data_IF_183482337398
#
_entry.id   IF_183482337398
#
_cell.length_a   1.000
_cell.length_b   1.000
_cell.length_c   1.000
_cell.angle_alpha   90.00
_cell.angle_beta   90.00
_cell.angle_gamma   90.00
#
_symmetry.space_group_name_H-M   'P 1'
#
loop_
_entity.id
_entity.type
_entity.pdbx_description
1 polymer ?
#
# COMPACT_ATOMS: atom_id res chain seq x y z
N UNK A 1 24.80 2.15 -7.01
CA UNK A 1 25.38 1.65 -6.43
C UNK A 1 24.67 1.73 -5.02
N UNK A 2 24.93 0.54 -4.31
CA UNK A 2 24.52 0.68 -2.58
C UNK A 2 24.99 1.70 -2.31
N UNK A 3 25.08 2.36 -1.38
CA UNK A 3 26.20 2.65 -0.52
C UNK A 3 26.07 2.12 0.54
N UNK A 4 27.47 2.00 1.37
CA UNK A 4 27.52 1.59 2.52
C UNK A 4 26.88 1.70 4.11
N UNK A 5 26.26 0.85 4.86
CA UNK A 5 25.72 1.92 5.95
C UNK A 5 26.62 1.91 6.87
N UNK A 6 26.63 3.33 7.50
CA UNK A 6 27.33 3.51 8.88
C UNK A 6 26.60 3.60 10.35
N UNK A 7 27.27 2.78 11.12
CA UNK A 7 26.35 2.86 12.42
C UNK A 7 27.15 2.12 13.16
N UNK A 8 26.88 3.61 14.38
CA UNK A 8 28.10 3.10 15.50
C UNK A 8 29.74 3.51 14.95
N UNK A 9 29.85 4.11 14.17
CA UNK A 9 31.44 4.12 13.81
C UNK A 9 32.08 3.13 12.71
N UNK A 10 30.64 1.74 12.45
CA UNK A 10 31.17 0.50 11.96
C UNK A 10 30.18 0.67 10.73
N UNK A 11 31.09 -0.03 9.69
CA UNK A 11 30.70 -0.05 8.00
C UNK A 11 30.06 -1.02 7.83
N UNK A 12 28.76 -1.17 7.07
CA UNK A 12 28.17 -2.44 6.98
C UNK A 12 28.08 -2.40 5.17
N UNK A 13 27.80 -3.42 4.73
CA UNK A 13 27.75 -3.86 3.09
C UNK A 13 26.91 -4.81 3.06
N UNK A 14 26.35 -5.02 1.48
CA UNK A 14 25.21 -6.05 1.75
C UNK A 14 25.63 -7.23 2.31
N UNK A 15 24.42 -7.62 2.92
CA UNK A 15 24.85 -9.05 3.30
C UNK A 15 25.22 -9.07 4.73
N UNK A 16 26.07 -7.99 5.32
CA UNK A 16 26.69 -8.22 6.24
C UNK A 16 25.45 -8.00 7.47
N UNK A 17 25.65 -8.55 9.15
CA UNK A 17 24.65 -9.06 9.93
C UNK A 17 24.62 -7.30 11.20
N UNK A 18 23.81 -6.97 11.15
CA UNK A 18 23.90 -5.74 12.40
C UNK A 18 22.79 -6.28 13.55
N UNK A 19 23.56 -6.19 14.60
CA UNK A 19 22.62 -6.72 15.93
C UNK A 19 22.48 -6.37 17.38
N UNK A 20 21.89 -6.01 17.43
CA UNK A 20 21.18 -5.92 19.07
C UNK A 20 20.39 -5.93 19.43
N UNK A 21 20.29 -5.39 20.99
CA UNK A 21 19.03 -5.65 21.79
C UNK A 21 18.28 -5.11 22.41
N UNK A 22 17.20 -4.91 22.72
CA UNK A 22 16.25 -4.35 23.08
C UNK A 22 15.87 -4.53 24.32
N UNK A 23 15.74 -3.71 25.61
CA UNK A 23 14.66 -4.17 26.64
C UNK A 23 13.04 -3.60 25.99
N UNK A 24 12.30 -3.76 27.09
CA UNK A 24 10.87 -3.84 27.02
C UNK A 24 10.81 -2.21 27.11
N UNK A 25 9.94 -1.89 25.92
CA UNK A 25 9.73 -0.54 25.68
C UNK A 25 10.49 0.85 25.24
N UNK A 26 12.09 -0.11 24.60
CA UNK A 26 13.10 0.62 24.22
C UNK A 26 12.69 0.38 22.69
N UNK A 27 13.15 1.61 22.00
CA UNK A 27 13.10 1.55 20.35
C UNK A 27 14.61 1.98 19.79
N UNK A 28 14.92 1.23 18.54
CA UNK A 28 15.69 1.98 18.11
C UNK A 28 15.77 2.09 16.39
N UNK A 29 16.42 3.53 15.90
CA UNK A 29 15.87 3.96 14.30
C UNK A 29 17.75 3.90 14.05
N UNK A 30 17.36 3.37 13.04
CA UNK A 30 18.36 3.83 12.07
C UNK A 30 18.09 4.55 10.83
N UNK A 31 18.47 5.91 10.94
CA UNK A 31 18.37 7.25 9.95
C UNK A 31 19.45 6.93 8.95
N UNK A 32 19.03 6.73 7.77
CA UNK A 32 20.36 7.03 6.82
C UNK A 32 19.64 7.14 5.60
N UNK A 33 20.88 7.59 4.30
CA UNK A 33 20.76 8.29 3.34
C UNK A 33 20.65 6.69 2.12
N UNK A 34 20.93 5.49 2.35
CA UNK A 34 20.93 4.48 2.14
C UNK A 34 19.81 4.32 1.73
N UNK A 35 19.37 3.32 0.44
CA UNK A 35 18.32 2.52 0.42
C UNK A 35 18.21 1.22 1.07
N UNK A 36 17.50 0.93 2.37
CA UNK A 36 17.17 -0.20 3.25
C UNK A 36 16.30 -1.22 2.48
N UNK A 37 16.13 -0.73 1.20
CA UNK A 37 14.63 -2.14 0.71
C UNK A 37 15.99 -3.23 0.19
N UNK A 38 14.55 -4.31 0.99
CA UNK A 38 15.52 -5.74 0.84
C UNK A 38 15.94 -5.97 2.34
N UNK A 39 16.26 -4.80 2.82
CA UNK A 39 17.12 -5.49 4.45
C UNK A 39 15.77 -6.43 5.21
N UNK A 40 16.49 -7.68 5.88
CA UNK A 40 15.67 -8.72 6.76
C UNK A 40 16.18 -8.04 7.91
N UNK A 41 14.38 -8.10 8.26
CA UNK A 41 14.71 -8.02 10.18
C UNK A 41 14.18 -9.14 10.88
N UNK A 42 14.81 -9.80 11.59
CA UNK A 42 14.72 -10.75 12.51
C UNK A 42 14.63 -10.69 13.77
N UNK A 43 13.61 -10.94 14.17
CA UNK A 43 13.34 -10.85 16.33
C UNK A 43 13.28 -12.36 16.93
N UNK A 44 13.61 -12.34 17.80
CA UNK A 44 13.10 -13.28 18.90
C UNK A 44 11.80 -13.07 19.59
N UNK A 45 11.78 -12.07 19.51
CA UNK A 45 9.72 -11.78 20.05
C UNK A 45 9.14 -11.18 19.35
N UNK A 46 8.15 -11.40 19.34
CA UNK A 46 7.31 -10.21 18.80
C UNK A 46 7.88 -8.99 18.83
N UNK A 47 7.92 -7.28 17.83
CA UNK A 47 8.35 -6.54 17.64
C UNK A 47 7.18 -5.56 16.48
N UNK A 48 7.07 -4.23 16.95
CA UNK A 48 6.71 -3.52 16.00
C UNK A 48 7.68 -2.96 14.90
N UNK A 49 7.79 -3.43 13.68
CA UNK A 49 9.00 -2.66 12.88
C UNK A 49 8.19 -1.62 11.92
N UNK A 50 8.99 -0.65 11.34
CA UNK A 50 8.41 0.61 10.91
C UNK A 50 9.45 0.75 10.04
N UNK A 51 9.25 0.62 8.83
CA UNK A 51 9.86 1.81 7.69
C UNK A 51 9.64 2.81 6.51
N UNK A 52 10.33 3.71 6.23
CA UNK A 52 9.70 5.03 5.90
C UNK A 52 11.27 5.73 5.44
N UNK A 53 10.53 6.93 4.57
CA UNK A 53 11.72 8.22 4.70
C UNK A 53 11.17 9.42 5.49
N UNK A 54 11.73 9.93 6.11
CA UNK A 54 11.86 11.06 6.83
C UNK A 54 11.88 12.49 5.48
N UNK A 55 11.89 12.46 5.10
CA UNK A 55 12.10 14.33 3.56
C UNK A 55 12.26 13.14 2.23
N UNK A 56 11.16 12.64 1.64
CA UNK A 56 10.69 12.13 0.37
C UNK A 56 9.99 13.14 -0.54
N UNK A 57 10.74 13.46 -1.78
CA UNK A 57 10.27 14.04 -3.14
C UNK A 57 10.03 12.53 -4.18
N UNK A 58 8.62 11.94 -4.45
CA UNK A 58 8.90 10.87 -5.25
C UNK A 58 9.29 11.39 -6.73
N UNK A 59 9.27 11.12 -7.47
CA UNK A 59 9.86 11.86 -8.91
C UNK A 59 10.41 13.26 -9.58
N UNK A 60 11.16 13.19 -8.05
CA UNK A 60 11.16 15.25 -8.05
C UNK A 60 10.14 16.28 -8.24
N UNK A 61 8.82 15.18 -7.98
CA UNK A 61 7.96 16.59 -7.67
C UNK A 61 7.19 16.49 -6.36
N UNK A 62 6.67 17.76 -5.90
CA UNK A 62 5.74 18.04 -5.01
C UNK A 62 6.81 18.49 -3.85
N UNK A 63 6.55 18.59 -2.44
CA UNK A 63 7.13 18.60 -1.24
C UNK A 63 7.36 17.67 -1.16
N UNK A 64 8.48 17.63 0.24
CA UNK A 64 8.83 16.76 0.84
C UNK A 64 8.06 16.08 1.95
N UNK A 65 7.65 14.85 1.89
CA UNK A 65 6.49 14.45 2.91
C UNK A 65 7.75 12.79 3.86
N UNK A 66 6.98 13.25 4.92
CA UNK A 66 7.60 11.89 6.07
C UNK A 66 6.50 11.00 5.63
N UNK A 67 7.26 10.12 4.69
CA UNK A 67 6.42 8.50 4.17
C UNK A 67 6.90 7.82 5.55
N UNK A 68 6.23 7.00 6.30
CA UNK A 68 5.99 5.75 7.13
C UNK A 68 4.87 4.68 7.06
N UNK A 69 5.37 3.50 7.24
CA UNK A 69 4.34 2.47 7.50
C UNK A 69 4.91 1.04 8.44
N UNK A 70 3.72 0.91 9.07
CA UNK A 70 4.79 -0.43 9.75
C UNK A 70 4.66 -1.37 9.52
N UNK A 71 5.24 -2.17 9.23
CA UNK A 71 5.66 -3.31 8.37
C UNK A 71 5.09 -4.81 8.69
N UNK A 72 4.15 -5.45 7.94
CA UNK A 72 3.50 -6.58 8.60
C UNK A 72 4.82 -7.97 8.36
N UNK A 73 4.29 -8.51 9.55
CA UNK A 73 5.38 -9.34 9.70
C UNK A 73 5.48 -10.26 8.22
N UNK A 74 6.48 -11.40 7.84
CA UNK A 74 6.33 -12.27 6.70
C UNK A 74 5.50 -13.52 6.50
N UNK A 75 4.62 -13.90 7.69
CA UNK A 75 4.08 -14.91 7.53
C UNK A 75 2.62 -14.60 7.31
N UNK A 76 2.18 -13.24 7.25
CA UNK A 76 1.09 -12.31 6.97
C UNK A 76 1.23 -11.94 5.42
N UNK A 77 1.91 -11.95 4.85
CA UNK A 77 2.63 -11.61 3.32
C UNK A 77 1.88 -12.57 2.48
N UNK A 78 0.93 -11.96 1.49
CA UNK A 78 0.20 -12.62 0.09
C UNK A 78 0.41 -13.09 -1.16
N UNK A 79 0.67 -13.62 -1.74
CA UNK A 79 0.85 -13.74 -3.18
C UNK A 79 0.37 -12.74 -4.46
N UNK A 80 -0.83 -12.47 -3.97
CA UNK A 80 -1.92 -11.44 -5.05
C UNK A 80 -2.45 -10.54 -4.03
N UNK A 81 -2.32 -9.54 -5.22
CA UNK A 81 -2.70 -8.05 -4.86
C UNK A 81 -3.49 -7.65 -6.15
N UNK A 82 -4.46 -6.37 -5.58
CA UNK A 82 -4.51 -5.94 -6.41
C UNK A 82 -4.22 -4.25 -6.07
N UNK A 83 -3.65 -3.43 -6.80
CA UNK A 83 -3.49 -2.37 -6.42
C UNK A 83 -4.05 -0.80 -7.13
N UNK A 84 -5.20 -0.37 -6.17
CA UNK A 84 -6.18 0.48 -6.67
C UNK A 84 -5.28 1.73 -7.37
N UNK A 85 -5.90 2.87 -8.25
CA UNK A 85 -5.48 4.36 -8.07
C UNK A 85 -5.59 4.96 -6.93
N UNK A 86 -4.42 5.52 -6.16
CA UNK A 86 -4.37 5.74 -5.39
C UNK A 86 -5.73 7.29 -5.14
N UNK A 87 -5.89 8.39 -5.92
CA UNK A 87 -6.96 9.02 -5.73
C UNK A 87 -7.04 10.12 -7.18
N UNK A 88 -8.01 10.57 -7.46
CA UNK A 88 -8.19 11.25 -8.77
C UNK A 88 -7.09 12.23 -9.03
N UNK A 89 -6.99 12.39 -10.28
CA UNK A 89 -5.42 12.88 -11.11
C UNK A 89 -4.45 12.21 -9.99
N UNK A 90 -3.97 11.34 -9.51
CA UNK A 90 -3.15 10.92 -8.62
C UNK A 90 -2.52 9.59 -8.92
N UNK A 91 -1.33 9.88 -9.78
CA UNK A 91 -0.32 8.56 -10.37
C UNK A 91 0.12 7.95 -8.69
N UNK A 92 0.36 6.59 -9.35
CA UNK A 92 0.49 5.57 -8.06
C UNK A 92 1.20 4.99 -8.25
N UNK A 93 3.05 4.62 -7.57
CA UNK A 93 3.94 4.50 -7.76
C UNK A 93 3.61 2.58 -7.15
N UNK A 94 4.13 2.00 -7.72
CA UNK A 94 3.98 0.23 -7.27
C UNK A 94 5.87 0.01 -6.73
N UNK A 95 6.10 -0.52 -5.46
CA UNK A 95 7.06 -1.30 -5.14
C UNK A 95 6.55 -2.55 -4.76
N UNK A 96 7.27 -3.78 -5.30
CA UNK A 96 7.02 -5.10 -5.48
C UNK A 96 8.32 -5.45 -4.46
N UNK A 97 8.21 -6.19 -3.32
CA UNK A 97 9.18 -6.52 -2.52
C UNK A 97 9.61 -7.90 -2.71
N UNK A 98 10.26 -8.93 -3.10
CA UNK A 98 10.55 -10.36 -2.91
C UNK A 98 11.27 -10.95 -1.86
N UNK A 99 11.18 -11.98 -1.16
CA UNK A 99 11.73 -12.62 0.20
C UNK A 99 12.57 -13.74 -0.79
N UNK A 100 12.07 -14.24 -1.69
CA UNK A 100 12.69 -15.39 -2.57
C UNK A 100 12.80 -15.33 -3.70
N UNK A 101 13.36 -15.99 -4.67
CA UNK A 101 13.59 -15.99 -5.96
C UNK A 101 12.19 -16.44 -6.45
N UNK A 102 11.54 -15.34 -7.21
CA UNK A 102 10.49 -15.83 -7.72
C UNK A 102 10.19 -15.17 -9.49
N UNK A 103 9.19 -15.69 -10.03
CA UNK A 103 8.98 -15.13 -11.58
C UNK A 103 7.24 -14.95 -11.21
N UNK A 104 7.01 -13.28 -10.96
CA UNK A 104 5.85 -12.48 -10.63
C UNK A 104 5.70 -12.21 -11.63
N UNK A 105 3.89 -12.41 -12.06
CA UNK A 105 3.42 -11.61 -13.13
C UNK A 105 2.66 -10.16 -12.55
N UNK A 106 2.50 -8.82 -13.49
CA UNK A 106 2.24 -7.23 -12.99
C UNK A 106 1.70 -7.42 -14.45
N UNK A 107 0.07 -7.02 -14.27
CA UNK A 107 -0.59 -6.86 -14.98
C UNK A 107 -1.61 -5.45 -14.71
N UNK A 108 -1.59 -4.54 -16.24
CA UNK A 108 -2.01 -2.86 -15.97
C UNK A 108 -3.04 -2.87 -17.12
N UNK A 109 -4.04 -2.89 -17.17
CA UNK A 109 -4.72 -3.12 -17.81
C UNK A 109 -4.46 -3.96 -19.34
N UNK A 110 -5.11 -5.21 -18.26
CA UNK A 110 -5.02 -6.56 -19.91
C UNK A 110 -3.75 -6.76 -20.35
N UNK A 111 -2.50 -6.39 -19.97
CA UNK A 111 -0.99 -6.16 -20.23
C UNK A 111 -0.37 -6.65 -19.33
N UNK A 112 -0.05 -8.03 -19.70
CA UNK A 112 0.78 -8.74 -18.52
C UNK A 112 1.96 -8.77 -19.05
N UNK A 113 2.96 -8.41 -17.69
CA UNK A 113 5.10 -8.73 -17.80
C UNK A 113 4.75 -9.59 -17.04
N UNK A 114 5.73 -10.67 -16.94
CA UNK A 114 6.56 -11.57 -16.19
C UNK A 114 7.82 -10.92 -15.76
N UNK A 115 7.79 -10.32 -14.41
CA UNK A 115 9.52 -10.25 -13.99
C UNK A 115 9.73 -11.27 -13.03
N UNK A 116 11.19 -11.39 -13.33
CA UNK A 116 11.70 -12.49 -12.74
C UNK A 116 12.54 -11.38 -11.39
N UNK A 117 12.97 -11.76 -10.42
CA UNK A 117 13.32 -11.29 -9.21
C UNK A 117 14.21 -12.40 -8.29
N UNK A 118 15.28 -12.01 -7.91
CA UNK A 118 15.77 -12.61 -6.93
C UNK A 118 15.41 -12.26 -5.25
N UNK A 119 15.41 -13.18 -4.84
CA UNK A 119 15.44 -12.79 -3.00
C UNK A 119 16.16 -11.24 -2.77
N UNK A 120 15.25 -11.36 -2.37
CA UNK A 120 15.40 -9.54 -1.84
C UNK A 120 15.51 -8.21 -3.01
N UNK A 121 15.06 -8.53 -3.78
CA UNK A 121 15.12 -7.89 -4.94
C UNK A 121 13.90 -7.05 -4.63
N UNK A 122 13.37 -5.67 -5.14
CA UNK A 122 12.38 -5.14 -5.67
C UNK A 122 12.44 -4.22 -6.86
N UNK A 123 10.93 -4.76 -7.29
CA UNK A 123 10.50 -4.08 -8.69
C UNK A 123 9.75 -2.98 -9.01
N UNK A 124 9.71 -1.98 -9.24
CA UNK A 124 8.93 -0.44 -9.11
C UNK A 124 8.23 -0.89 -10.44
N UNK A 125 6.97 -0.39 -10.56
CA UNK A 125 6.19 -0.24 -11.53
C UNK A 125 5.15 1.32 -11.25
N UNK A 126 4.63 1.79 -12.42
CA UNK A 126 3.42 2.96 -12.20
C UNK A 126 1.77 2.76 -12.76
N UNK A 127 0.85 3.10 -12.16
CA UNK A 127 -0.40 2.78 -12.66
C UNK A 127 -0.74 4.60 -12.86
N UNK A 128 -2.00 4.95 -13.70
CA UNK A 128 -2.15 6.26 -13.85
C UNK A 128 -3.58 6.06 -12.62
N UNK A 129 -4.06 7.73 -12.56
CA UNK A 129 -5.37 7.45 -11.58
C UNK A 129 -6.50 7.06 -12.28
N UNK A 130 -6.44 6.13 -13.54
CA UNK A 130 -7.37 5.27 -13.84
C UNK A 130 -6.94 3.84 -14.58
N UNK A 131 -6.14 3.94 -14.03
CA UNK A 131 -5.65 2.09 -14.16
C UNK A 131 -5.47 1.36 -12.70
N UNK A 132 -5.57 0.15 -12.84
CA UNK A 132 -5.34 -0.73 -11.51
C UNK A 132 -4.74 -1.55 -12.34
N UNK A 133 -3.44 -1.82 -11.11
CA UNK A 133 -2.42 -2.89 -11.35
C UNK A 133 -2.89 -4.54 -10.58
N UNK A 134 -2.71 -5.47 -11.45
CA UNK A 134 -3.19 -6.67 -10.52
C UNK A 134 -1.33 -7.22 -10.33
N UNK A 135 -0.88 -8.08 -9.30
CA UNK A 135 0.60 -8.42 -8.78
C UNK A 135 0.01 -9.80 -8.38
N UNK A 136 0.59 -11.06 -9.20
CA UNK A 136 0.29 -12.74 -9.03
C UNK A 136 1.62 -13.20 -9.14
N UNK A 137 1.85 -14.02 -8.02
CA UNK A 137 3.09 -14.19 -7.57
C UNK A 137 3.56 -16.00 -6.88
N UNK A 138 4.04 -16.85 -7.52
CA UNK A 138 4.10 -18.36 -6.74
C UNK A 138 4.50 -18.06 -5.41
N UNK A 139 5.11 -17.08 -4.87
CA UNK A 139 5.49 -16.83 -3.58
C UNK A 139 5.35 -16.16 -2.95
N UNK A 140 5.02 -15.63 -1.30
CA UNK A 140 4.72 -14.52 -0.58
C UNK A 140 5.73 -13.45 -1.21
N UNK A 141 4.71 -12.22 -1.01
CA UNK A 141 5.54 -11.02 -1.82
C UNK A 141 4.91 -9.57 -0.52
N UNK A 142 5.73 -8.41 -0.66
CA UNK A 142 5.22 -7.15 -0.10
C UNK A 142 5.21 -6.38 -1.65
N UNK A 143 3.61 -5.78 -1.39
CA UNK A 143 3.38 -4.56 -2.58
C UNK A 143 3.11 -3.15 -1.84
N UNK A 144 3.91 -2.17 -1.68
CA UNK A 144 3.78 -0.90 -1.48
C UNK A 144 3.32 -0.03 -2.29
N UNK A 145 2.60 1.00 -1.96
CA UNK A 145 1.76 2.06 -3.25
C UNK A 145 2.21 2.99 -2.66
N UNK A 146 2.68 3.93 -3.56
CA UNK A 146 2.74 5.30 -3.19
C UNK A 146 2.00 6.29 -3.82
N UNK A 147 1.24 7.22 -3.51
CA UNK A 147 0.19 8.04 -4.21
C UNK A 147 1.24 9.60 -4.36
N UNK A 148 1.11 9.80 -5.61
CA UNK A 148 2.24 10.76 -5.75
C UNK A 148 1.52 12.15 -5.95
N UNK A 149 1.45 13.49 -6.42
CA UNK A 149 1.23 14.76 -6.20
C UNK A 149 -0.08 14.65 -7.45
N UNK A 150 -0.53 15.89 -7.28
CA UNK A 150 -1.70 15.77 -8.55
C UNK A 150 -0.95 16.12 -9.75
N UNK A 151 -1.52 15.96 -10.68
CA UNK A 151 -0.87 16.42 -12.05
C UNK A 151 -1.53 17.96 -12.79
N UNK A 152 -2.31 18.26 -11.92
CA UNK A 152 -2.66 19.28 -12.22
C UNK A 152 -3.36 20.43 -11.08
N UNK A 153 -2.92 19.95 -9.87
CA UNK A 153 -2.80 21.05 -8.65
C UNK A 153 -1.97 20.90 -7.73
N UNK A 154 -1.83 21.11 -6.72
CA UNK A 154 -1.27 21.35 -5.29
C UNK A 154 -1.51 20.26 -4.18
N UNK A 155 -2.93 19.35 -4.78
CA UNK A 155 -3.56 18.86 -3.59
C UNK A 155 -2.56 17.07 -3.48
N UNK A 156 -2.05 16.84 -2.60
CA UNK A 156 -1.85 15.55 -2.56
C UNK A 156 -0.05 15.93 -2.44
N UNK A 157 0.90 15.58 -1.64
CA UNK A 157 2.31 15.29 -1.72
C UNK A 157 2.20 13.64 -1.65
N UNK A 158 3.48 13.07 -1.51
CA UNK A 158 3.43 11.70 -1.23
C UNK A 158 3.28 10.53 -0.36
N UNK A 159 2.39 9.97 -0.31
CA UNK A 159 1.70 9.40 0.98
C UNK A 159 2.47 7.54 0.52
N UNK A 160 2.80 6.65 1.49
CA UNK A 160 3.23 5.59 1.66
C UNK A 160 1.98 4.67 1.88
N UNK A 161 1.55 3.45 1.50
CA UNK A 161 0.42 2.65 1.45
C UNK A 161 0.72 0.98 1.90
N UNK A 162 0.72 0.14 2.53
CA UNK A 162 0.86 -0.80 2.31
C UNK A 162 -0.24 -1.72 1.95
N UNK A 163 -0.23 -2.14 0.76
CA UNK A 163 -1.05 -2.91 -0.27
C UNK A 163 -1.81 -4.14 0.38
N UNK A 164 -2.93 -4.28 0.87
CA UNK A 164 -3.29 -5.59 1.21
C UNK A 164 -3.31 -6.85 0.98
N UNK A 165 -3.12 -8.09 0.92
CA UNK A 165 -2.92 -8.89 -0.39
C UNK A 165 -4.62 -9.42 -0.24
N UNK A 166 -5.04 -10.37 -1.11
CA UNK A 166 -6.95 -10.94 -1.44
C UNK A 166 -7.33 -11.29 0.02
N UNK A 167 -6.04 -12.05 0.42
CA UNK A 167 -6.37 -13.34 1.91
C UNK A 167 -6.28 -12.46 3.19
N UNK A 168 -6.51 -11.57 3.00
CA UNK A 168 -6.17 -10.26 4.09
C UNK A 168 -7.40 -9.39 4.11
N UNK A 169 -8.22 -9.53 3.36
CA UNK A 169 -9.55 -9.12 2.76
C UNK A 169 -10.32 -9.75 4.26
N UNK A 170 -11.35 -8.27 4.52
CA UNK A 170 -12.03 -8.84 5.44
C UNK A 170 -13.84 -8.34 4.85
N UNK A 171 -14.64 -8.78 5.40
CA UNK A 171 -16.21 -8.34 5.90
C UNK A 171 -17.31 -6.81 5.94
N UNK A 172 -15.85 -6.89 7.47
CA UNK A 172 -16.22 -5.53 8.02
C UNK A 172 -15.09 -4.70 8.38
N UNK A 173 -15.33 -3.52 8.55
CA UNK A 173 -14.53 -2.21 8.67
C UNK A 173 -15.06 -1.44 9.38
N UNK A 174 -14.41 -0.47 10.29
CA UNK A 174 -14.88 0.41 10.90
C UNK A 174 -13.65 1.30 11.75
N UNK A 175 -13.52 2.63 10.66
CA UNK A 175 -12.01 3.14 10.69
C UNK A 175 -12.77 4.60 10.69
N UNK A 176 -11.72 5.25 11.58
CA UNK A 176 -11.99 6.73 11.63
C UNK A 176 -11.30 7.54 10.31
N UNK A 177 -11.66 8.25 9.28
CA UNK A 177 -11.17 8.78 8.23
C UNK A 177 -10.87 10.35 8.90
N UNK A 178 -9.89 10.44 8.69
CA UNK A 178 -8.76 11.74 9.07
C UNK A 178 -9.98 13.03 8.71
N UNK A 179 -9.51 14.26 9.66
CA UNK A 179 -9.69 15.45 9.47
C UNK A 179 -8.59 16.26 8.86
N UNK A 180 -9.64 17.29 8.34
CA UNK A 180 -8.97 18.70 7.93
C UNK A 180 -8.03 18.35 6.47
N UNK A 181 -8.72 17.21 5.49
CA UNK A 181 -8.42 17.27 4.02
C UNK A 181 -9.30 17.51 3.24
N UNK A 182 -8.78 18.23 1.71
CA UNK A 182 -9.51 18.42 1.10
C UNK A 182 -10.74 17.62 0.46
N UNK A 183 -10.28 16.37 0.47
CA UNK A 183 -11.02 15.15 -0.28
C UNK A 183 -10.07 13.80 0.31
N UNK A 184 -11.15 13.02 0.62
CA UNK A 184 -11.11 12.17 0.99
C UNK A 184 -11.60 11.16 0.02
N UNK A 185 -10.99 9.83 -0.04
CA UNK A 185 -11.23 8.40 -0.76
C UNK A 185 -10.95 6.92 -0.13
N UNK A 186 -11.52 6.47 -0.62
CA UNK A 186 -12.30 4.97 0.01
C UNK A 186 -12.13 4.15 -1.52
N UNK A 187 -10.75 3.47 -1.39
CA UNK A 187 -11.06 2.23 -2.63
C UNK A 187 -11.57 0.97 -2.05
N UNK A 188 -12.24 0.16 -3.05
CA UNK A 188 -12.80 -0.78 -2.51
C UNK A 188 -12.27 -2.28 -3.33
N UNK A 189 -12.45 -3.06 -3.30
CA UNK A 189 -11.52 -4.46 -3.98
C UNK A 189 -12.79 -5.59 -3.69
N UNK A 190 -13.35 -5.77 -4.54
CA UNK A 190 -14.60 -6.90 -4.26
C UNK A 190 -14.65 -7.71 -5.27
N UNK A 191 -15.40 -9.22 -5.03
CA UNK A 191 -16.11 -9.65 -5.99
C UNK A 191 -17.21 -8.91 -7.23
N UNK A 192 -16.94 -8.83 -8.03
CA UNK A 192 -17.38 -8.06 -9.26
C UNK A 192 -19.11 -8.25 -8.97
N UNK A 193 -19.63 -9.39 -8.96
CA UNK A 193 -20.70 -10.42 -8.38
C UNK A 193 -21.54 -9.71 -7.08
N UNK A 194 -20.88 -9.25 -6.05
CA UNK A 194 -20.57 -9.22 -4.65
C UNK A 194 -20.56 -7.35 -4.72
N UNK A 195 -20.42 -6.78 -5.89
CA UNK A 195 -20.27 -5.43 -5.56
C UNK A 195 -21.79 -4.56 -4.62
N UNK A 196 -22.59 -4.95 -5.63
CA UNK A 196 -24.02 -4.18 -5.22
C UNK A 196 -24.33 -4.79 -3.80
N UNK A 197 -24.09 -5.76 -3.03
CA UNK A 197 -24.20 -5.82 -1.49
C UNK A 197 -23.29 -4.99 -0.56
N UNK A 198 -22.46 -4.39 -0.99
CA UNK A 198 -20.98 -3.34 -0.50
C UNK A 198 -21.96 -2.06 0.20
N UNK A 199 -21.76 -2.29 1.46
CA UNK A 199 -22.51 -0.67 2.06
C UNK A 199 -21.12 0.42 2.39
N UNK A 200 -21.81 1.67 2.44
CA UNK A 200 -20.87 2.53 3.33
C UNK A 200 -21.96 3.07 4.54
N UNK A 201 -21.62 3.08 5.96
CA UNK A 201 -22.74 3.82 6.80
C UNK A 201 -24.03 3.07 6.70
N UNK A 202 -24.10 1.63 6.46
CA UNK A 202 -25.18 0.81 6.73
C UNK A 202 -26.43 1.17 4.77
N UNK A 203 -25.14 2.20 4.06
CA UNK A 203 -26.52 2.23 2.66
C UNK A 203 -25.31 2.22 1.64
N UNK A 204 -26.06 2.11 -0.06
CA UNK A 204 -26.00 2.11 -0.94
C UNK A 204 -24.89 2.97 -1.31
N UNK A 205 -23.53 2.52 -2.05
CA UNK A 205 -23.10 3.63 -2.83
C UNK A 205 -23.84 4.98 -3.82
N UNK A 206 -23.76 6.11 -3.73
CA UNK A 206 -24.42 6.83 -4.86
C UNK A 206 -23.22 6.83 -6.06
N UNK A 207 -23.89 6.81 -7.53
CA UNK A 207 -22.95 7.17 -8.21
C UNK A 207 -22.04 8.25 -8.59
N UNK A 208 -22.98 9.27 -7.83
CA UNK A 208 -21.89 10.65 -7.82
C UNK A 208 -20.89 10.54 -6.80
N UNK A 209 -20.62 9.73 -6.05
CA UNK A 209 -19.37 9.54 -5.58
C UNK A 209 -18.62 8.77 -6.08
N UNK A 210 -18.30 8.00 -6.97
CA UNK A 210 -17.77 7.01 -7.97
C UNK A 210 -16.57 8.09 -8.83
N UNK A 211 -15.77 7.67 -8.29
CA UNK A 211 -14.43 8.36 -8.98
C UNK A 211 -13.74 7.62 -10.04
N UNK A 212 -13.37 6.69 -9.65
CA UNK A 212 -12.66 5.45 -10.71
C UNK A 212 -13.68 4.10 -10.12
N UNK A 213 -13.77 3.55 -11.40
CA UNK A 213 -14.37 2.09 -11.40
C UNK A 213 -14.13 1.11 -12.02
N UNK A 214 -13.44 0.11 -12.40
CA UNK A 214 -12.96 -1.31 -13.37
C UNK A 214 -13.33 -2.00 -12.75
N UNK A 215 -13.30 -3.54 -13.83
CA UNK A 215 -13.41 -4.21 -13.35
C UNK A 215 -12.05 -4.81 -13.97
N UNK A 216 -11.05 -6.17 -13.08
CA UNK A 216 -9.82 -7.00 -13.12
C UNK A 216 -10.22 -8.15 -12.62
N UNK A 217 -9.56 -8.99 -13.93
CA UNK A 217 -9.39 -10.67 -13.69
C UNK A 217 -8.36 -11.11 -12.68
N UNK A 218 -8.28 -11.70 -12.15
CA UNK A 218 -7.02 -12.00 -11.14
C UNK A 218 -7.35 -13.91 -10.98
N UNK A 219 -6.23 -14.59 -11.92
CA UNK A 219 -6.82 -15.98 -12.40
C UNK A 219 -7.93 -15.90 -12.85
N UNK A 220 -8.82 -17.05 -12.71
CA UNK A 220 -10.33 -17.01 -12.86
C UNK A 220 -11.74 -16.31 -12.56
N UNK A 221 -10.80 -15.34 -11.47
CA UNK A 221 -12.02 -14.46 -10.48
C UNK A 221 -12.32 -12.94 -11.08
N UNK A 222 -12.97 -12.44 -11.06
CA UNK A 222 -13.05 -11.06 -11.59
C UNK A 222 -13.75 -10.30 -10.38
N UNK A 223 -12.90 -8.77 -10.21
CA UNK A 223 -12.66 -8.20 -8.76
C UNK A 223 -13.17 -6.98 -9.58
N UNK A 224 -14.44 -6.16 -9.22
CA UNK A 224 -14.28 -5.10 -9.21
C UNK A 224 -13.53 -4.02 -8.22
N UNK A 225 -12.79 -2.84 -8.66
CA UNK A 225 -11.77 -2.01 -8.20
C UNK A 225 -12.48 -0.83 -8.19
N UNK A 226 -13.21 0.03 -7.26
CA UNK A 226 -14.49 1.08 -7.04
C UNK A 226 -13.47 2.20 -6.19
N UNK A 227 -13.29 3.60 -6.20
CA UNK A 227 -12.96 4.69 -5.81
C UNK A 227 -13.85 5.47 -5.60
N UNK A 228 -14.02 5.94 -4.35
CA UNK A 228 -15.40 6.59 -3.90
C UNK A 228 -14.99 7.77 -2.96
N UNK A 229 -15.63 9.24 -3.49
CA UNK A 229 -15.62 10.23 -1.96
C UNK A 229 -15.98 9.95 -1.11
N UNK A 230 -15.52 9.69 0.05
CA UNK A 230 -16.33 9.94 1.41
C UNK A 230 -15.90 10.95 2.13
N UNK A 231 -16.80 11.40 3.53
CA UNK A 231 -16.59 12.83 3.98
C UNK A 231 -15.40 11.99 5.32
N UNK A 232 -14.87 12.90 6.26
CA UNK A 232 -14.56 12.89 7.37
C UNK A 232 -15.13 12.15 8.48
N UNK A 233 -14.66 11.64 9.11
CA UNK A 233 -15.52 11.40 11.09
C UNK A 233 -15.44 9.33 10.41
N UNK A 234 -16.10 9.21 11.12
CA UNK A 234 -16.40 7.46 11.34
C UNK A 234 -17.27 7.24 10.34
N UNK A 235 -16.48 5.84 9.80
CA UNK A 235 -17.01 5.46 8.83
C UNK A 235 -17.15 3.39 9.01
N UNK A 236 -18.21 3.45 8.70
CA UNK A 236 -18.09 1.61 8.33
C UNK A 236 -18.19 1.19 7.31
N UNK A 237 -17.71 -0.08 6.63
CA UNK A 237 -17.78 -0.32 5.26
C UNK A 237 -18.36 -2.23 5.31
N UNK A 238 -19.18 -2.43 4.86
CA UNK A 238 -19.72 -3.83 5.23
C UNK A 238 -20.36 -4.81 4.05
N UNK A 239 -20.08 -5.81 3.68
CA UNK A 239 -21.56 -6.59 3.04
C UNK A 239 -22.95 -7.39 3.28
N UNK A 240 -23.55 -7.56 2.65
CA UNK A 240 -25.00 -7.53 3.33
C UNK A 240 -24.82 -9.47 3.60
N UNK A 241 -23.63 -9.80 2.55
CA UNK A 241 -23.94 -11.19 2.35
C UNK A 241 -22.81 -12.02 2.97
N UNK A 242 -21.21 -11.28 3.89
CA UNK A 242 -20.38 -11.73 4.34
C UNK A 242 -19.09 -12.11 3.20
N UNK A 243 -19.11 -11.81 2.18
CA UNK A 243 -18.53 -10.84 1.38
C UNK A 243 -17.27 -10.87 1.93
N UNK A 244 -15.76 -10.85 1.22
CA UNK A 244 -14.28 -10.40 1.88
C UNK A 244 -14.28 -9.26 0.79
N UNK A 245 -13.60 -8.15 1.43
CA UNK A 245 -13.43 -6.94 0.30
C UNK A 245 -11.81 -6.51 0.97
N UNK A 246 -11.43 -5.87 -0.04
CA UNK A 246 -10.38 -5.30 -0.34
C UNK A 246 -10.84 -3.46 0.25
N UNK A 247 -9.90 -2.58 1.15
CA UNK A 247 -10.15 -1.61 1.79
C UNK A 247 -8.97 -0.52 1.80
N UNK A 248 -8.59 0.21 0.79
CA UNK A 248 -7.66 1.13 1.22
C UNK A 248 -8.09 3.05 1.03
N UNK A 249 -7.39 3.65 1.92
CA UNK A 249 -7.88 5.13 1.91
C UNK A 249 -7.31 5.71 1.34
N UNK A 250 -7.40 7.26 1.40
CA UNK A 250 -6.12 7.87 0.69
C UNK A 250 -7.33 9.40 1.26
N UNK A 251 -6.23 10.05 1.31
CA UNK A 251 -7.08 11.63 1.41
C UNK A 251 -5.63 12.85 1.00
N UNK A 252 -6.13 13.68 0.42
CA UNK A 252 -5.39 15.17 -0.38
C UNK A 252 -5.41 15.89 0.46
N UNK A 253 -5.02 16.84 1.00
CA UNK A 253 -4.84 18.49 0.67
C UNK A 253 -3.93 19.45 0.26
N UNK A 254 -3.41 20.51 0.18
CA UNK A 254 -2.31 21.81 -0.43
C UNK A 254 -1.28 20.76 0.75
N UNK A 255 -0.23 20.20 -0.74
CA UNK A 255 1.11 19.71 0.04
C UNK A 255 1.16 18.81 0.80
N UNK A 256 -0.14 17.71 1.26
CA UNK A 256 0.07 16.52 2.05
C UNK A 256 -0.98 15.70 1.29
N UNK A 257 -0.60 14.24 1.71
CA UNK A 257 -1.44 13.44 1.70
C UNK A 257 -1.35 12.38 3.17
N UNK A 258 -2.54 11.08 2.98
CA UNK A 258 -2.62 10.35 3.71
C UNK A 258 -3.08 9.04 3.11
N UNK A 259 -2.48 7.97 3.35
CA UNK A 259 -2.94 6.59 2.95
C UNK A 259 -2.18 5.48 3.91
N UNK A 260 -3.90 4.52 4.11
CA UNK A 260 -3.63 3.67 4.81
C UNK A 260 -4.25 2.35 4.44
N UNK A 261 -4.10 1.38 4.28
CA UNK A 261 -5.26 0.17 4.47
C UNK A 261 -5.81 0.19 5.49
N UNK A 262 -7.26 -0.51 5.30
CA UNK A 262 -8.07 -0.49 6.08
C UNK A 262 -8.39 -2.07 6.98
N UNK A 263 -6.99 -2.56 6.96
CA UNK A 263 -6.84 -4.35 7.66
C UNK A 263 -5.54 -3.87 8.86
N UNK A 264 -5.14 -2.66 8.33
CA UNK A 264 -3.88 -2.41 9.38
C UNK A 264 -4.74 -1.26 10.46
N UNK A 265 -6.20 -1.34 10.89
CA UNK A 265 -6.80 -0.20 11.94
C UNK A 265 -7.56 -1.06 12.70
N UNK A 266 -7.82 -2.04 12.25
CA UNK A 266 -8.22 -3.42 12.89
C UNK A 266 -7.28 -4.05 13.96
N UNK A 267 -7.27 -3.47 14.90
CA UNK A 267 -6.47 -4.17 16.06
C UNK A 267 -7.62 -4.40 17.77
#
# INVERSE_FOLDING_TARGET
MNKPLHIDGITYYNNDMFNFSLDRFETYEIAHIADLTGTVIRSSVPIAAFSGNDCNKLENMGAYDHLIEQLPPIVSLDKTYIVPPNSNDRDTLIRITVIENTNLTVNIRGRSKTVTLKSLESYNTKISSTQTCTVDSPNSITVTSFGLISKTSKLGDPSMTIVPGIRQYLDYYKIVVPTGYVYNYVSIMILEDSKHVFRINGTTISSYNIVFDENVTVGNTTFNVRSIKVTEGELTASTVNGERFGLMFAGVRDYESYGFSGNSVLL
#
